data_IF_340637199336
#
_entry.id   IF_340637199336
#
_cell.length_a   1.000
_cell.length_b   1.000
_cell.length_c   1.000
_cell.angle_alpha   90.00
_cell.angle_beta   90.00
_cell.angle_gamma   90.00
#
_symmetry.space_group_name_H-M   'P 1'
#
loop_
_entity.id
_entity.type
_entity.pdbx_description
1 polymer ?
#
# COMPACT_ATOMS: atom_id res chain seq x y z
N UNK A 1 12.39 11.37 10.44
CA UNK A 1 12.60 13.09 10.45
C UNK A 1 11.96 13.17 11.56
N UNK A 2 12.93 13.24 12.16
CA UNK A 2 12.84 14.06 13.72
C UNK A 2 12.65 15.22 13.59
N UNK A 3 11.10 15.88 13.50
CA UNK A 3 10.76 17.42 13.90
C UNK A 3 11.54 18.07 14.97
N UNK A 4 12.25 18.86 14.43
CA UNK A 4 13.01 19.78 15.78
C UNK A 4 11.89 20.40 16.17
N UNK A 5 11.12 19.61 17.67
CA UNK A 5 10.11 20.11 18.19
C UNK A 5 10.41 21.02 19.21
N UNK A 6 10.26 22.12 19.29
CA UNK A 6 10.46 23.16 20.19
C UNK A 6 9.59 23.36 21.15
N UNK A 7 9.76 22.48 22.02
CA UNK A 7 8.60 23.31 23.34
C UNK A 7 7.86 23.95 23.79
N UNK A 8 8.39 25.20 23.32
CA UNK A 8 7.94 26.54 23.39
C UNK A 8 7.47 27.34 22.79
N UNK A 9 7.24 26.36 21.07
CA UNK A 9 6.02 26.91 20.28
C UNK A 9 5.14 26.49 20.52
N UNK A 10 4.20 27.08 20.08
CA UNK A 10 2.66 26.82 19.77
C UNK A 10 2.52 26.25 18.14
N UNK A 11 2.25 24.89 18.31
CA UNK A 11 1.78 23.83 17.11
C UNK A 11 0.40 24.17 17.09
N UNK A 12 -0.32 24.28 15.70
CA UNK A 12 -1.49 24.13 15.37
C UNK A 12 -1.38 22.17 14.21
N UNK A 13 -2.43 21.74 14.70
CA UNK A 13 -2.26 20.28 13.70
C UNK A 13 -3.99 20.34 13.34
N UNK A 14 -4.07 19.50 12.54
CA UNK A 14 -5.35 18.93 12.25
C UNK A 14 -5.21 16.73 11.91
N UNK A 15 -5.79 16.54 12.64
CA UNK A 15 -5.97 14.69 12.50
C UNK A 15 -7.29 14.53 11.14
N UNK A 16 -6.36 13.72 10.10
CA UNK A 16 -7.32 13.42 9.38
C UNK A 16 -6.51 11.97 9.14
N UNK A 17 -7.55 10.94 8.47
CA UNK A 17 -6.72 10.08 7.84
C UNK A 17 -6.51 10.31 6.38
N UNK A 18 -5.33 9.65 5.73
CA UNK A 18 -5.98 9.78 4.43
C UNK A 18 -7.00 9.21 3.33
N UNK A 19 -7.60 8.03 3.70
CA UNK A 19 -8.70 7.16 3.38
C UNK A 19 -9.63 8.28 2.99
N UNK A 20 -10.11 9.45 4.36
CA UNK A 20 -11.44 10.38 4.49
C UNK A 20 -10.65 11.60 3.58
N UNK A 21 -9.61 11.69 2.80
CA UNK A 21 -9.18 12.34 1.55
C UNK A 21 -9.95 12.59 0.26
N UNK A 22 -10.77 13.59 -0.13
CA UNK A 22 -11.52 13.58 -1.66
C UNK A 22 -10.16 13.26 -2.65
N UNK A 23 -11.11 12.78 -3.82
CA UNK A 23 -9.96 12.86 -5.39
C UNK A 23 -9.13 11.34 -5.22
N UNK A 24 -9.77 10.59 -4.69
CA UNK A 24 -8.95 9.35 -5.18
C UNK A 24 -10.39 8.48 -5.20
N UNK A 25 -10.24 7.13 -5.92
CA UNK A 25 -11.11 6.69 -7.03
C UNK A 25 -12.41 5.98 -5.43
N UNK A 26 -11.50 6.08 -4.65
CA UNK A 26 -12.95 5.09 -3.28
C UNK A 26 -12.13 5.60 -2.04
N UNK A 27 -11.03 6.45 -2.13
CA UNK A 27 -10.65 7.55 -1.03
C UNK A 27 -9.52 7.88 -1.05
N UNK A 28 -8.69 8.55 -0.53
CA UNK A 28 -7.57 9.39 -0.64
C UNK A 28 -6.27 8.35 -1.13
N UNK A 29 -5.49 8.46 -2.01
CA UNK A 29 -4.15 8.29 -2.70
C UNK A 29 -3.31 8.73 -2.22
N UNK A 30 -2.11 7.86 -2.23
CA UNK A 30 -0.70 8.50 -2.17
C UNK A 30 0.12 9.28 -3.25
N UNK A 31 -1.24 10.40 -4.40
CA UNK A 31 -1.10 11.14 -5.66
C UNK A 31 -1.67 12.57 -5.22
N UNK A 32 -2.72 13.10 -6.24
CA UNK A 32 -2.77 13.85 -5.84
C UNK A 32 -3.86 14.57 -4.99
N UNK A 33 -4.48 13.67 -3.91
CA UNK A 33 -5.27 13.84 -3.48
C UNK A 33 -4.63 14.50 -1.45
N UNK A 34 -3.80 13.78 -1.48
CA UNK A 34 -2.44 14.09 -0.68
C UNK A 34 -2.01 15.38 -1.09
N UNK A 35 -1.48 15.28 -1.96
CA UNK A 35 -0.77 16.80 -2.25
C UNK A 35 -1.40 18.05 -2.45
N UNK A 36 -2.73 18.17 -2.87
CA UNK A 36 -3.44 19.02 -2.70
C UNK A 36 -3.92 19.52 -1.33
N UNK A 37 -3.83 18.28 -0.18
CA UNK A 37 -4.32 18.09 1.27
C UNK A 37 -3.07 19.14 1.53
N UNK A 38 -1.47 18.31 1.66
CA UNK A 38 -0.71 19.00 2.00
C UNK A 38 -0.35 20.65 1.65
N UNK A 39 -1.06 21.32 0.35
CA UNK A 39 -0.97 22.69 -0.45
C UNK A 39 -2.25 23.23 0.47
N UNK A 40 -3.29 23.01 0.80
CA UNK A 40 -4.18 23.57 1.83
C UNK A 40 -3.55 23.71 3.17
N UNK A 41 -2.82 23.03 3.93
CA UNK A 41 -2.22 23.01 5.04
C UNK A 41 -1.57 23.95 5.13
N UNK A 42 -0.51 24.17 4.14
CA UNK A 42 0.54 24.99 3.94
C UNK A 42 0.28 26.75 3.98
N UNK A 43 -1.05 26.79 3.10
CA UNK A 43 -1.82 27.59 2.59
C UNK A 43 -2.26 28.63 4.08
N UNK A 44 -3.22 27.62 4.78
CA UNK A 44 -3.79 27.93 6.47
C UNK A 44 -2.64 27.74 7.08
N UNK A 45 -1.42 27.64 7.20
CA UNK A 45 -0.36 28.00 8.05
C UNK A 45 -0.55 26.66 9.10
N UNK A 46 -0.90 25.89 8.78
CA UNK A 46 -0.95 24.25 9.34
C UNK A 46 0.16 23.36 9.29
N UNK A 47 1.02 23.58 10.22
CA UNK A 47 2.03 22.68 10.37
C UNK A 47 2.11 21.18 10.48
N UNK A 48 1.40 20.37 11.47
CA UNK A 48 1.26 19.61 11.75
C UNK A 48 -0.11 18.84 11.24
N UNK A 49 0.23 17.77 10.51
CA UNK A 49 -0.80 16.89 10.14
C UNK A 49 -0.65 15.43 10.54
N UNK A 50 -1.32 14.81 11.78
CA UNK A 50 -1.69 14.11 12.16
C UNK A 50 -2.71 12.53 11.28
N UNK A 51 -2.29 11.77 11.65
CA UNK A 51 -3.21 10.26 11.13
C UNK A 51 -2.94 9.05 11.35
N UNK A 52 -3.73 8.50 11.44
CA UNK A 52 -3.91 7.09 11.35
C UNK A 52 -2.49 6.18 11.10
N UNK A 53 -2.62 4.99 11.75
CA UNK A 53 -1.36 4.34 11.51
C UNK A 53 -1.78 3.60 9.61
N UNK A 54 -0.57 3.93 8.57
CA UNK A 54 -0.97 3.56 6.92
C UNK A 54 -1.17 1.99 7.19
N UNK A 55 -1.04 1.53 8.20
CA UNK A 55 -1.03 -0.22 7.65
C UNK A 55 -2.35 -1.04 7.07
N UNK A 56 -2.23 -2.38 6.85
CA UNK A 56 -3.52 -2.41 6.01
C UNK A 56 -4.39 -2.98 7.41
N UNK A 57 -5.55 -3.22 6.77
CA UNK A 57 -6.59 -3.29 8.17
C UNK A 57 -7.15 -4.30 8.46
N UNK A 58 -7.60 -4.69 9.07
CA UNK A 58 -8.81 -5.97 9.22
C UNK A 58 -10.51 -5.72 8.82
N UNK A 59 -10.58 -6.88 9.42
CA UNK A 59 -12.13 -6.79 8.24
C UNK A 59 -13.37 -5.84 8.45
N UNK A 60 -13.13 -5.18 9.39
CA UNK A 60 -13.77 -3.98 10.07
C UNK A 60 -13.20 -2.58 9.63
N UNK A 61 -11.86 -2.81 9.00
CA UNK A 61 -11.44 -1.54 8.40
C UNK A 61 -10.57 -0.64 9.81
N UNK A 62 -10.37 -1.40 10.93
CA UNK A 62 -9.14 -0.96 11.99
C UNK A 62 -7.64 -1.16 11.60
N UNK A 63 -7.53 -0.23 11.08
CA UNK A 63 -5.60 -0.38 11.16
C UNK A 63 -5.04 -0.15 12.13
N UNK A 64 -5.39 -0.56 13.32
CA UNK A 64 -4.77 -0.75 14.84
C UNK A 64 -4.95 -2.71 14.83
N UNK A 65 -5.73 -3.22 14.30
CA UNK A 65 -5.34 -4.75 14.08
C UNK A 65 -5.01 -5.11 13.09
N UNK A 66 -3.89 -4.61 12.70
CA UNK A 66 -3.12 -5.09 11.12
C UNK A 66 -2.40 -6.50 11.11
N UNK A 67 -2.34 -7.01 10.15
CA UNK A 67 -1.23 -8.11 10.30
C UNK A 67 -0.22 -7.61 10.09
N UNK A 68 0.20 -6.37 10.12
CA UNK A 68 1.80 -5.95 9.88
C UNK A 68 1.64 -4.85 10.94
N UNK A 69 3.31 -4.59 10.58
CA UNK A 69 3.33 -3.18 11.51
C UNK A 69 4.48 -2.26 10.41
N UNK A 70 4.87 -2.88 9.34
CA UNK A 70 5.27 -2.35 8.39
C UNK A 70 4.70 -2.13 6.98
N UNK A 71 4.15 -3.11 6.89
CA UNK A 71 3.34 -2.83 5.48
C UNK A 71 2.05 -1.53 5.49
N UNK A 72 2.22 -1.04 4.35
CA UNK A 72 0.53 -0.09 4.28
C UNK A 72 0.03 -0.75 3.48
N UNK A 73 -1.12 -0.16 3.55
CA UNK A 73 -2.61 -0.40 2.90
C UNK A 73 -2.66 -0.44 1.75
N UNK A 74 -2.86 -0.81 0.65
CA UNK A 74 -2.90 -1.09 -0.79
C UNK A 74 -3.69 -0.12 -0.99
N UNK A 75 -5.07 -0.02 -0.20
CA UNK A 75 -5.70 1.24 -0.66
C UNK A 75 -5.49 2.27 -1.23
N UNK A 76 -3.89 3.04 -0.42
CA UNK A 76 -3.54 4.42 -0.89
C UNK A 76 -2.39 3.81 -2.14
N UNK A 77 -2.93 3.05 -3.06
CA UNK A 77 -2.07 3.09 -4.24
C UNK A 77 -2.58 4.27 -5.26
N UNK A 78 -1.42 5.28 -6.00
CA UNK A 78 -1.99 6.00 -6.65
C UNK A 78 -2.30 4.82 -7.78
N UNK A 79 -2.56 5.08 -8.79
CA UNK A 79 -2.73 4.55 -10.23
C UNK A 79 -2.08 5.31 -11.26
N UNK A 80 -2.94 6.57 -11.11
CA UNK A 80 -2.14 7.43 -11.88
C UNK A 80 -0.36 7.47 -11.91
N UNK A 81 -0.16 7.93 -10.29
CA UNK A 81 1.74 7.82 -10.48
C UNK A 81 2.04 6.99 -11.23
N UNK A 82 1.67 5.44 -11.55
CA UNK A 82 2.07 4.04 -11.48
C UNK A 82 1.77 4.27 -13.47
N UNK A 83 1.18 4.83 -13.76
CA UNK A 83 0.91 5.41 -15.36
C UNK A 83 1.81 5.92 -15.70
N UNK A 84 1.81 7.74 -15.01
CA UNK A 84 2.77 8.18 -15.67
C UNK A 84 4.43 7.87 -15.37
N UNK A 85 4.64 6.78 -14.08
CA UNK A 85 6.17 6.13 -14.44
C UNK A 85 6.07 4.95 -14.93
N UNK A 86 5.05 4.66 -16.23
CA UNK A 86 5.28 3.59 -16.87
C UNK A 86 4.97 2.29 -16.67
N UNK A 87 4.66 1.99 -15.17
CA UNK A 87 4.55 0.76 -14.16
C UNK A 87 3.02 0.33 -15.01
N UNK A 88 1.89 0.89 -14.96
CA UNK A 88 1.01 0.48 -15.97
C UNK A 88 1.08 1.43 -17.23
N UNK A 89 0.63 0.05 -18.11
CA UNK A 89 -0.32 1.06 -19.40
C UNK A 89 -1.36 2.18 -19.43
N UNK A 90 -1.18 3.25 -20.11
CA UNK A 90 -2.19 3.74 -20.13
C UNK A 90 -3.72 3.47 -20.16
N UNK A 91 -3.99 2.89 -21.36
CA UNK A 91 -5.01 1.48 -21.68
C UNK A 91 -5.63 1.05 -20.36
N UNK A 92 -5.07 0.70 -19.06
CA UNK A 92 -6.07 0.38 -18.46
C UNK A 92 -6.67 1.40 -17.75
N UNK A 93 -6.24 2.44 -17.74
CA UNK A 93 -6.76 3.54 -17.00
C UNK A 93 -8.48 4.07 -17.15
N UNK A 94 -8.80 3.68 -18.26
CA UNK A 94 -10.54 3.61 -18.57
C UNK A 94 -11.06 2.26 -17.99
N UNK A 95 -10.44 1.19 -17.69
CA UNK A 95 -10.97 -0.02 -17.17
C UNK A 95 -11.05 0.32 -15.51
N UNK A 96 -9.75 0.93 -15.00
CA UNK A 96 -9.80 1.25 -13.41
C UNK A 96 -10.97 2.17 -13.16
N UNK A 97 -10.91 3.06 -14.17
CA UNK A 97 -12.11 4.58 -13.93
C UNK A 97 -13.64 4.04 -13.86
N UNK A 98 -13.83 3.14 -14.89
CA UNK A 98 -15.27 2.73 -15.11
C UNK A 98 -15.51 1.43 -13.53
N UNK A 99 -14.63 0.74 -13.09
CA UNK A 99 -14.80 0.28 -11.55
C UNK A 99 -15.11 1.30 -10.47
N UNK A 100 -14.68 2.41 -10.80
CA UNK A 100 -14.64 3.68 -10.21
C UNK A 100 -16.04 4.66 -10.14
N UNK A 101 -16.04 5.10 -11.42
CA UNK A 101 -17.63 5.69 -11.72
C UNK A 101 -18.62 4.82 -11.34
N UNK A 102 -18.83 3.45 -11.07
CA UNK A 102 -19.87 2.45 -11.12
C UNK A 102 -20.65 2.79 -9.48
N UNK A 103 -19.61 2.90 -8.90
CA UNK A 103 -19.64 2.97 -7.00
C UNK A 103 -19.76 3.97 -6.39
N UNK A 104 -20.80 4.48 -5.86
CA UNK A 104 -21.03 5.79 -5.27
C UNK A 104 -20.16 6.20 -4.18
N UNK A 105 -20.37 7.26 -3.89
CA UNK A 105 -20.02 8.83 -2.56
C UNK A 105 -19.90 8.07 -1.62
N UNK A 106 -19.75 6.62 -0.96
CA UNK A 106 -19.85 6.02 0.13
C UNK A 106 -18.50 4.78 -0.33
N UNK A 107 -17.43 5.58 0.66
CA UNK A 107 -16.10 4.36 1.26
C UNK A 107 -16.69 2.82 1.43
N UNK A 108 -16.29 2.20 0.76
CA UNK A 108 -16.52 0.59 0.69
C UNK A 108 -15.57 -0.32 0.47
N UNK A 109 -15.09 -1.15 1.64
CA UNK A 109 -13.74 -1.55 2.00
C UNK A 109 -13.75 -2.72 1.40
N UNK A 110 -14.70 -3.16 0.48
CA UNK A 110 -14.57 -4.22 -0.45
C UNK A 110 -14.26 -3.82 -1.96
N UNK A 111 -15.16 -2.66 -1.95
CA UNK A 111 -14.56 -1.92 -3.20
C UNK A 111 -12.90 -1.66 -3.55
N UNK A 112 -12.02 -0.83 -2.54
CA UNK A 112 -10.95 -0.77 -1.76
C UNK A 112 -10.08 -2.10 -2.47
N UNK A 113 -10.71 -2.87 -1.77
CA UNK A 113 -9.96 -4.26 -1.84
C UNK A 113 -9.95 -5.00 -3.13
N UNK A 114 -11.19 -4.63 -3.93
CA UNK A 114 -11.18 -5.34 -5.43
C UNK A 114 -10.35 -4.14 -6.27
N UNK A 115 -10.06 -3.26 -5.89
CA UNK A 115 -9.30 -2.41 -6.92
C UNK A 115 -7.86 -2.61 -6.65
N UNK A 116 -7.54 -2.67 -5.75
CA UNK A 116 -6.15 -3.10 -4.94
C UNK A 116 -5.61 -4.40 -5.74
N UNK A 117 -6.56 -5.33 -5.74
CA UNK A 117 -6.38 -6.67 -6.45
C UNK A 117 -5.85 -6.44 -7.91
N UNK A 118 -7.07 -5.79 -8.34
CA UNK A 118 -6.58 -5.12 -10.30
C UNK A 118 -5.27 -4.44 -10.10
N UNK A 119 -4.87 -3.55 -9.29
CA UNK A 119 -4.21 -2.67 -9.32
C UNK A 119 -2.86 -3.57 -9.51
N UNK A 120 -2.79 -4.50 -8.11
CA UNK A 120 -1.68 -5.72 -8.20
C UNK A 120 -1.76 -6.74 -9.55
N UNK A 121 -2.81 -6.74 -10.43
CA UNK A 121 -2.63 -8.14 -11.36
C UNK A 121 -2.19 -7.02 -12.37
N UNK A 122 -2.41 -5.79 -12.89
CA UNK A 122 -1.82 -5.15 -13.96
C UNK A 122 -0.57 -4.67 -13.66
N UNK A 123 0.02 -4.15 -12.37
CA UNK A 123 1.53 -4.41 -11.69
C UNK A 123 2.19 -5.72 -12.72
N UNK A 124 1.83 -6.93 -11.89
CA UNK A 124 2.48 -8.38 -12.56
C UNK A 124 2.09 -8.60 -14.14
N UNK A 125 0.95 -8.26 -14.79
CA UNK A 125 1.42 -8.40 -16.37
C UNK A 125 2.24 -7.39 -17.02
N UNK A 126 2.40 -6.33 -16.24
CA UNK A 126 3.51 -5.13 -16.53
C UNK A 126 4.98 -5.53 -16.18
N UNK A 127 4.93 -6.33 -15.29
CA UNK A 127 6.59 -6.39 -14.90
C UNK A 127 7.61 -7.93 -15.85
N UNK A 128 7.13 -8.45 -16.65
CA UNK A 128 8.01 -9.17 -17.30
C UNK A 128 8.25 -7.67 -18.56
N UNK A 129 8.04 -6.54 -19.37
CA UNK A 129 7.71 -5.46 -19.43
C UNK A 129 8.57 -4.36 -19.19
N UNK A 130 8.75 -4.15 -17.78
CA UNK A 130 9.91 -3.47 -17.21
C UNK A 130 11.22 -3.57 -17.65
N UNK A 131 11.83 -2.51 -18.05
CA UNK A 131 13.39 -2.72 -17.80
C UNK A 131 14.26 -3.22 -16.88
N UNK A 132 15.33 -3.17 -16.94
CA UNK A 132 16.14 -4.01 -16.42
C UNK A 132 16.62 -2.71 -15.14
N UNK A 133 17.17 -1.52 -15.39
CA UNK A 133 16.73 -0.99 -14.13
C UNK A 133 15.71 -0.68 -13.10
N UNK A 134 14.67 -0.65 -13.48
CA UNK A 134 13.41 -0.27 -12.81
C UNK A 134 13.44 -2.05 -11.85
N UNK A 135 13.79 -3.21 -12.13
CA UNK A 135 13.80 -4.00 -11.56
C UNK A 135 14.89 -4.43 -10.99
N UNK A 136 15.84 -3.91 -11.12
CA UNK A 136 17.05 -4.02 -10.27
C UNK A 136 16.89 -2.90 -9.21
N UNK A 137 15.82 -1.76 -8.75
CA UNK A 137 15.46 -0.95 -8.20
C UNK A 137 14.72 -1.72 -6.97
N UNK A 138 13.53 -2.65 -7.82
CA UNK A 138 12.98 -3.02 -6.81
C UNK A 138 13.25 -4.50 -5.98
N UNK A 139 15.00 -5.21 -6.96
CA UNK A 139 15.34 -6.27 -6.06
C UNK A 139 16.07 -5.31 -5.03
N UNK A 140 16.72 -4.24 -4.98
CA UNK A 140 17.81 -3.52 -4.06
C UNK A 140 16.51 -3.24 -3.28
N UNK A 141 15.58 -2.39 -3.46
CA UNK A 141 14.61 -2.28 -2.27
C UNK A 141 14.09 -3.36 -1.33
N UNK A 142 13.79 -4.81 -1.92
CA UNK A 142 13.67 -5.97 -1.56
C UNK A 142 14.71 -6.63 -0.31
N UNK A 143 15.99 -5.72 -1.02
CA UNK A 143 16.99 -6.75 0.02
C UNK A 143 17.61 -5.73 1.59
N UNK A 144 17.07 -4.58 1.14
CA UNK A 144 16.74 -3.27 1.97
C UNK A 144 15.55 -3.67 3.00
N UNK A 145 14.66 -3.98 3.02
CA UNK A 145 13.13 -4.36 3.16
C UNK A 145 12.79 -5.48 3.94
N UNK A 146 14.16 -6.56 4.33
CA UNK A 146 13.94 -8.06 4.52
C UNK A 146 12.39 -8.22 5.08
N UNK A 147 11.91 -7.45 5.89
CA UNK A 147 10.36 -7.86 6.52
C UNK A 147 9.40 -8.18 5.47
N UNK A 148 9.41 -7.50 3.75
CA UNK A 148 8.60 -7.73 2.49
C UNK A 148 8.57 -8.98 2.41
N UNK A 149 9.64 -10.15 2.60
CA UNK A 149 9.77 -11.29 2.39
C UNK A 149 8.57 -12.28 3.13
N UNK A 150 8.98 -12.04 4.56
CA UNK A 150 7.89 -12.76 5.51
C UNK A 150 6.82 -11.92 5.46
N UNK A 151 6.25 -10.82 5.13
CA UNK A 151 4.99 -10.64 5.24
C UNK A 151 4.51 -11.33 4.02
N UNK A 152 4.77 -11.58 2.73
CA UNK A 152 4.45 -11.38 1.83
C UNK A 152 4.23 -12.79 1.62
N UNK A 153 4.75 -13.74 2.32
CA UNK A 153 4.61 -15.41 2.68
C UNK A 153 3.40 -15.55 3.39
N UNK A 154 3.45 -14.59 4.52
CA UNK A 154 2.70 -14.78 5.52
C UNK A 154 1.06 -14.48 4.85
N UNK A 155 0.84 -13.37 4.42
CA UNK A 155 -0.72 -13.06 3.16
C UNK A 155 -1.27 -14.09 2.54
N UNK A 156 0.02 -14.51 1.60
CA UNK A 156 -0.49 -15.46 0.81
C UNK A 156 -1.15 -17.16 1.56
N UNK A 157 -0.26 -17.45 2.55
CA UNK A 157 -0.91 -17.93 3.72
C UNK A 157 -2.04 -18.34 4.48
N UNK A 158 -2.32 -16.64 4.76
CA UNK A 158 -3.65 -16.05 5.48
C UNK A 158 -5.00 -16.11 4.49
N UNK A 159 -4.67 -16.15 3.03
CA UNK A 159 -5.71 -16.11 2.07
C UNK A 159 -5.92 -17.95 1.98
N UNK A 160 -4.63 -18.72 2.01
CA UNK A 160 -4.92 -19.62 1.79
C UNK A 160 -5.64 -20.86 2.48
N UNK A 161 -5.87 -20.27 4.15
CA UNK A 161 -6.70 -20.44 5.12
C UNK A 161 -7.75 -19.63 5.35
N UNK A 162 -8.18 -19.28 4.53
CA UNK A 162 -9.40 -18.54 4.65
C UNK A 162 -9.64 -17.07 5.59
N UNK A 163 -8.12 -16.39 5.78
CA UNK A 163 -8.09 -15.57 6.83
C UNK A 163 -8.39 -15.88 8.19
N UNK A 164 -8.02 -17.32 8.39
CA UNK A 164 -8.12 -17.89 9.79
C UNK A 164 -6.52 -17.09 10.47
N UNK A 165 -6.98 -17.44 11.79
CA UNK A 165 -5.69 -16.94 12.66
C UNK A 165 -4.40 -17.71 12.48
N UNK A 166 -3.70 -17.33 12.38
CA UNK A 166 -1.91 -17.82 12.15
C UNK A 166 -2.03 -19.35 13.32
N UNK A 167 -2.61 -19.12 14.31
CA UNK A 167 -2.38 -20.26 15.55
C UNK A 167 -3.25 -21.67 15.22
N UNK A 168 -3.98 -21.24 13.86
CA UNK A 168 -5.15 -22.46 13.71
C UNK A 168 -4.26 -23.12 12.64
N UNK A 169 -3.34 -22.61 11.90
CA UNK A 169 -2.64 -23.00 10.97
C UNK A 169 -2.06 -24.65 11.08
N UNK A 170 -2.20 -25.57 9.82
CA UNK A 170 -1.26 -26.39 10.84
C UNK A 170 0.27 -26.19 10.61
N UNK A 171 0.34 -27.38 11.25
CA UNK A 171 1.74 -26.79 12.51
C UNK A 171 3.19 -26.65 11.75
N UNK A 172 3.48 -27.12 10.81
CA UNK A 172 4.40 -26.90 9.70
C UNK A 172 4.46 -25.28 9.16
N UNK A 173 3.06 -24.56 8.79
CA UNK A 173 2.91 -23.40 8.69
C UNK A 173 2.97 -22.37 9.69
N UNK A 174 2.23 -22.74 11.19
CA UNK A 174 2.17 -22.35 12.19
C UNK A 174 3.85 -22.55 12.90
N UNK A 175 4.67 -22.91 13.37
CA UNK A 175 6.00 -22.97 13.14
C UNK A 175 6.67 -22.45 12.24
N UNK A 176 6.35 -22.12 11.23
CA UNK A 176 7.66 -21.72 10.32
C UNK A 176 8.70 -22.73 10.19
N UNK A 177 8.50 -24.07 9.82
CA UNK A 177 8.75 -25.04 8.91
C UNK A 177 9.19 -24.79 8.28
N UNK A 178 10.98 -24.67 7.91
CA UNK A 178 11.88 -24.06 6.83
C UNK A 178 11.19 -24.75 5.59
N UNK A 179 11.52 -26.02 5.14
CA UNK A 179 11.15 -26.98 4.57
C UNK A 179 9.84 -26.69 3.79
N UNK A 180 8.32 -26.73 4.57
CA UNK A 180 7.30 -26.05 4.02
C UNK A 180 7.06 -24.57 3.72
N UNK A 181 8.10 -23.77 4.31
CA UNK A 181 7.84 -22.55 3.92
C UNK A 181 8.54 -22.29 2.47
N UNK A 182 9.74 -23.00 2.34
CA UNK A 182 10.30 -23.19 1.14
C UNK A 182 9.59 -23.44 0.10
N UNK A 183 8.91 -24.71 -0.10
CA UNK A 183 7.87 -25.12 -0.99
C UNK A 183 7.21 -24.37 -0.91
N UNK A 184 6.43 -23.97 -0.53
CA UNK A 184 5.20 -22.66 -0.16
C UNK A 184 5.87 -21.54 -1.35
N UNK A 185 6.48 -20.80 -0.83
CA UNK A 185 7.42 -19.90 -1.82
C UNK A 185 7.96 -20.36 -3.11
N UNK A 186 8.16 -21.63 -3.45
CA UNK A 186 8.41 -22.15 -5.05
C UNK A 186 6.84 -22.31 -5.79
N UNK A 187 5.95 -22.32 -5.08
CA UNK A 187 4.53 -22.96 -5.76
C UNK A 187 4.09 -21.45 -5.83
N UNK A 188 4.28 -20.80 -5.16
CA UNK A 188 3.41 -19.07 -4.99
C UNK A 188 4.45 -18.06 -5.38
N UNK A 189 5.26 -18.18 -6.36
CA UNK A 189 6.05 -17.08 -6.53
C UNK A 189 5.49 -15.76 -7.33
N UNK A 190 4.58 -16.25 -7.91
CA UNK A 190 2.96 -14.98 -8.74
C UNK A 190 2.51 -14.38 -7.34
N UNK A 191 1.79 -14.81 -6.75
CA UNK A 191 1.21 -13.51 -5.57
C UNK A 191 2.06 -13.34 -4.49
N UNK A 192 3.28 -13.88 -4.12
CA UNK A 192 4.19 -13.42 -3.46
C UNK A 192 4.69 -12.38 -4.31
N UNK A 193 5.32 -12.08 -5.36
CA UNK A 193 5.69 -10.90 -5.86
C UNK A 193 4.45 -9.71 -5.99
N UNK A 194 3.63 -10.24 -6.65
CA UNK A 194 2.26 -9.05 -6.37
C UNK A 194 2.04 -8.38 -5.49
N UNK A 195 2.38 -8.94 -4.08
CA UNK A 195 2.58 -8.30 -2.95
C UNK A 195 3.56 -7.12 -2.42
N UNK A 196 4.36 -7.70 -3.15
CA UNK A 196 6.13 -7.29 -3.05
C UNK A 196 6.04 -5.88 -3.88
N UNK A 197 5.62 -5.97 -4.94
CA UNK A 197 5.31 -4.83 -6.18
C UNK A 197 4.17 -4.06 -5.62
N UNK A 198 3.08 -4.18 -4.77
CA UNK A 198 2.23 -3.28 -3.86
C UNK A 198 3.23 -2.57 -2.64
N UNK A 199 3.99 -3.26 -2.32
CA UNK A 199 4.63 -2.64 -1.36
C UNK A 199 5.70 -1.35 -1.48
N UNK A 200 6.81 -2.21 -2.69
CA UNK A 200 7.41 -1.24 -3.24
C UNK A 200 6.95 0.18 -3.99
N UNK A 201 5.46 -0.42 -4.51
CA UNK A 201 5.36 1.29 -5.34
C UNK A 201 4.64 2.23 -3.88
N UNK A 202 4.15 1.58 -3.00
CA UNK A 202 3.49 2.37 -2.08
C UNK A 202 4.65 2.90 -1.15
N UNK A 203 6.00 2.24 -1.12
CA UNK A 203 6.67 3.63 -0.40
C UNK A 203 7.34 4.15 -1.21
N UNK A 204 7.91 3.93 -2.23
CA UNK A 204 8.28 5.19 -3.46
C UNK A 204 7.54 6.22 -3.49
N UNK A 205 6.14 5.70 -3.40
CA UNK A 205 4.65 7.05 -3.55
C UNK A 205 5.17 7.78 -2.14
N UNK A 206 5.17 7.21 -0.83
CA UNK A 206 4.91 7.34 0.37
C UNK A 206 6.10 8.32 0.51
N UNK A 207 7.33 8.10 0.09
CA UNK A 207 8.58 9.00 0.41
C UNK A 207 8.89 10.28 -0.47
N UNK A 208 7.93 9.86 -1.76
CA UNK A 208 7.67 11.52 -2.68
C UNK A 208 6.73 12.28 -1.97
N UNK A 209 6.12 11.87 -1.44
CA UNK A 209 4.80 12.66 -0.41
C UNK A 209 5.33 13.19 0.62
N UNK A 210 6.13 12.53 1.26
CA UNK A 210 7.19 13.17 2.83
C UNK A 210 8.50 14.17 1.83
N UNK A 211 9.37 13.64 1.08
CA UNK A 211 9.73 14.98 0.31
C UNK A 211 8.96 16.10 0.06
N UNK A 212 8.12 16.03 -0.69
CA UNK A 212 6.90 17.54 -1.20
C UNK A 212 6.45 17.89 0.09
N UNK A 213 6.13 17.37 1.44
CA UNK A 213 6.05 17.85 2.69
C UNK A 213 6.76 18.89 3.18
N UNK A 214 7.71 18.43 2.69
CA UNK A 214 9.08 19.07 3.27
C UNK A 214 9.41 20.46 3.00
#
# INVERSE_FOLDING_TARGET
>A
MLLNFDPLKKYSGILVHPSSLPGGSYCGTFGNSIRDWIEILSICKINTWQFLPLSPTDSMGSPYSSPSSFAINPWFLDVDELIKSNYIKQSHQAKIFQLESAKLNIFQFKVADELSEIIGNLLMDSWHLLSFDKKDKFNVWCENNSWVNDFSVFMTLKEKFDFSAWWNWPEEFKYKNKYAIEKWEKNNVKPILKIKLIQWHLDRQWLKLKKFAE
#
